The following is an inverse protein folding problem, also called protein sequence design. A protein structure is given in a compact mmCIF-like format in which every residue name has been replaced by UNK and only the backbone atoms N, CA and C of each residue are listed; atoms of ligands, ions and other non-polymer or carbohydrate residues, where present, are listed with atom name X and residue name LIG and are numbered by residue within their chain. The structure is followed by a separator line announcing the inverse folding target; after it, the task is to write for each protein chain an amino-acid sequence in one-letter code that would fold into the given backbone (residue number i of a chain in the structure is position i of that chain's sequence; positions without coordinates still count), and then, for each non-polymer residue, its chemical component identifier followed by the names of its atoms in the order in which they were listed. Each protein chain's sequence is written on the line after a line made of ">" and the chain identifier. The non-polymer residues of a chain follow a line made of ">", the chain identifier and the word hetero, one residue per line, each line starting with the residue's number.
data_IF_575699370961
#
_entry.id   IF_575699370961
#
_cell.length_a   1.000
_cell.length_b   1.000
_cell.length_c   1.000
_cell.angle_alpha   90.00
_cell.angle_beta   90.00
_cell.angle_gamma   90.00
#
_symmetry.space_group_name_H-M   'P 1'
#
loop_
_entity.id
_entity.type
_entity.pdbx_description
1 polymer ?
#
# COMPACT_ATOMS: atom_id res chain seq x y z
N UNK A 1 2.49 -15.80 11.78
CA UNK A 1 1.48 -15.61 11.69
C UNK A 1 1.40 -17.51 11.61
N UNK A 2 0.10 -17.52 11.25
CA UNK A 2 -0.50 -19.44 11.06
C UNK A 2 -0.65 -19.49 9.61
N UNK A 3 -0.09 -20.18 9.17
CA UNK A 3 -0.28 -20.70 7.52
C UNK A 3 -1.78 -21.01 7.58
N UNK A 4 -2.31 -22.31 8.74
CA UNK A 4 -3.34 -22.85 8.01
C UNK A 4 -4.56 -21.96 8.43
N UNK A 5 -4.59 -21.02 9.82
CA UNK A 5 -5.67 -20.46 9.59
C UNK A 5 -5.63 -19.05 8.37
N UNK A 6 -4.77 -18.52 7.72
CA UNK A 6 -4.49 -17.97 6.53
C UNK A 6 -5.08 -18.73 5.33
N UNK A 7 -5.12 -20.31 5.16
CA UNK A 7 -5.29 -21.36 4.45
C UNK A 7 -7.08 -21.25 4.68
N UNK A 8 -7.27 -21.62 6.17
CA UNK A 8 -8.75 -21.34 6.28
C UNK A 8 -9.46 -20.18 5.45
N UNK A 9 -8.82 -19.09 6.00
CA UNK A 9 -9.55 -17.96 5.12
C UNK A 9 -10.01 -17.45 3.78
N UNK A 10 -8.65 -17.77 3.23
CA UNK A 10 -8.51 -18.34 1.37
C UNK A 10 -9.23 -19.34 1.33
N UNK A 11 -10.01 -20.20 1.87
CA UNK A 11 -11.02 -20.99 1.48
C UNK A 11 -12.08 -20.54 1.04
N UNK A 12 -12.79 -19.70 2.76
CA UNK A 12 -14.08 -19.20 2.57
C UNK A 12 -14.15 -18.09 1.31
N UNK A 13 -12.89 -17.29 1.12
CA UNK A 13 -13.05 -16.01 -0.19
C UNK A 13 -13.30 -17.26 -1.70
N UNK A 14 -12.19 -18.01 -1.49
CA UNK A 14 -12.84 -19.20 -2.52
C UNK A 14 -13.93 -19.61 -3.01
N UNK A 15 -14.68 -20.27 -2.37
CA UNK A 15 -15.61 -20.93 -2.51
C UNK A 15 -17.13 -19.87 -2.18
N UNK A 16 -16.71 -18.82 -2.16
CA UNK A 16 -18.40 -17.88 -1.78
C UNK A 16 -18.82 -17.78 -3.25
N UNK A 17 -20.19 -17.92 -3.38
CA UNK A 17 -21.18 -17.27 -4.64
C UNK A 17 -20.11 -16.17 -5.44
N UNK A 18 -20.65 -16.29 -6.68
CA UNK A 18 -19.69 -15.13 -7.45
C UNK A 18 -20.39 -13.60 -7.31
N UNK A 19 -18.99 -12.89 -6.96
CA UNK A 19 -19.41 -11.62 -6.98
C UNK A 19 -18.40 -10.74 -7.36
N UNK A 20 -17.36 -10.91 -8.00
CA UNK A 20 -16.26 -10.28 -8.75
C UNK A 20 -16.23 -10.91 -10.53
N UNK A 21 -15.85 -10.08 -11.22
CA UNK A 21 -15.98 -10.58 -12.62
C UNK A 21 -14.85 -11.67 -12.92
N UNK A 22 -13.89 -11.66 -12.03
CA UNK A 22 -12.57 -12.80 -11.60
C UNK A 22 -13.08 -14.00 -11.59
N UNK A 23 -14.29 -14.12 -10.50
CA UNK A 23 -15.20 -14.95 -10.06
C UNK A 23 -15.59 -16.15 -11.59
N UNK A 24 -15.81 -15.31 -12.56
CA UNK A 24 -16.30 -16.14 -13.39
C UNK A 24 -15.18 -17.06 -14.54
N UNK A 25 -13.80 -16.61 -13.76
CA UNK A 25 -12.67 -17.40 -14.71
C UNK A 25 -12.20 -18.37 -13.91
N UNK A 26 -11.64 -19.27 -14.84
CA UNK A 26 -10.68 -20.63 -14.12
C UNK A 26 -9.16 -20.60 -14.91
N UNK A 27 -8.25 -20.37 -14.48
CA UNK A 27 -7.16 -21.08 -14.58
C UNK A 27 -6.60 -22.09 -15.58
N UNK A 28 -6.63 -22.40 -16.54
CA UNK A 28 -6.08 -23.49 -17.40
C UNK A 28 -4.72 -23.73 -17.05
N UNK A 29 -4.62 -24.89 -16.10
CA UNK A 29 -3.89 -24.93 -15.76
C UNK A 29 -2.49 -26.27 -16.62
N UNK A 30 -1.79 -26.72 -16.45
CA UNK A 30 -1.09 -27.73 -17.03
C UNK A 30 -0.90 -28.87 -16.78
N UNK A 31 -1.26 -30.07 -17.38
CA UNK A 31 -1.00 -31.42 -17.50
C UNK A 31 -0.24 -31.55 -16.25
N UNK A 32 1.05 -31.94 -16.61
CA UNK A 32 2.17 -31.50 -15.53
C UNK A 32 2.41 -30.44 -14.42
N UNK A 33 2.14 -30.58 -13.69
CA UNK A 33 2.31 -29.53 -12.68
C UNK A 33 4.38 -28.91 -12.35
N UNK A 34 4.57 -28.29 -12.40
CA UNK A 34 6.22 -27.59 -12.09
C UNK A 34 6.37 -28.16 -10.45
N UNK A 35 7.91 -28.38 -9.80
CA UNK A 35 8.14 -28.56 -8.96
C UNK A 35 8.36 -26.96 -8.34
N UNK A 36 7.65 -26.91 -6.80
CA UNK A 36 7.90 -25.37 -5.83
C UNK A 36 9.54 -24.85 -6.32
N UNK A 37 9.99 -25.72 -6.30
CA UNK A 37 11.65 -25.38 -6.83
C UNK A 37 12.17 -24.60 -7.80
N UNK A 38 10.89 -25.05 -8.66
CA UNK A 38 11.42 -24.50 -10.24
C UNK A 38 10.73 -22.93 -10.01
N UNK A 39 10.25 -22.90 -8.96
CA UNK A 39 8.90 -21.21 -9.28
C UNK A 39 10.13 -20.06 -8.82
N UNK A 40 10.15 -18.90 -9.19
CA UNK A 40 11.09 -18.05 -8.44
C UNK A 40 10.57 -18.43 -6.83
N UNK A 41 11.51 -17.72 -6.33
CA UNK A 41 11.85 -17.30 -4.66
C UNK A 41 10.71 -16.36 -4.45
N UNK A 42 10.41 -16.84 -2.87
CA UNK A 42 9.37 -15.56 -2.10
C UNK A 42 9.96 -14.41 -2.45
N UNK A 43 11.06 -13.73 -2.09
CA UNK A 43 11.80 -12.88 -1.54
C UNK A 43 11.51 -12.20 -2.88
N UNK A 44 11.45 -12.64 -4.50
CA UNK A 44 11.12 -12.09 -5.53
C UNK A 44 9.76 -11.86 -6.05
N UNK A 45 9.16 -12.39 -5.50
CA UNK A 45 7.27 -12.52 -5.81
C UNK A 45 6.95 -11.13 -4.62
N UNK A 46 7.58 -11.21 -3.80
CA UNK A 46 7.27 -9.82 -2.55
C UNK A 46 7.06 -8.70 -3.13
N UNK A 47 8.86 -8.26 -4.02
CA UNK A 47 9.06 -7.10 -4.38
C UNK A 47 8.07 -6.53 -5.36
N UNK A 48 7.20 -7.00 -5.93
CA UNK A 48 6.11 -7.21 -6.95
C UNK A 48 5.05 -6.12 -5.79
N UNK A 49 4.62 -6.25 -4.56
CA UNK A 49 3.88 -6.17 -3.49
C UNK A 49 4.03 -4.91 -3.62
N UNK A 50 3.12 -3.37 -3.60
CA UNK A 50 2.79 -2.57 -3.01
C UNK A 50 1.94 -2.38 -1.74
N UNK A 51 2.14 -1.44 -0.59
CA UNK A 51 0.64 -1.14 -0.22
C UNK A 51 -0.08 0.17 -0.69
N UNK A 52 -1.16 -0.03 -1.01
CA UNK A 52 -2.11 1.08 -1.12
C UNK A 52 -1.71 2.13 -0.67
N UNK A 53 -1.29 3.75 -1.58
CA UNK A 53 -1.23 4.47 -0.74
C UNK A 53 -2.73 5.19 0.25
N UNK A 54 -2.63 5.32 1.55
CA UNK A 54 -3.61 5.60 2.30
C UNK A 54 -3.11 6.61 3.25
N UNK A 55 -3.79 7.85 3.25
CA UNK A 55 -2.49 9.07 3.87
C UNK A 55 -2.67 9.24 5.41
N UNK A 56 -1.36 9.60 5.75
CA UNK A 56 -1.56 10.04 7.27
C UNK A 56 -2.70 10.69 7.21
N UNK A 57 -3.60 10.84 8.57
CA UNK A 57 -4.61 11.43 9.51
C UNK A 57 -5.94 10.40 8.53
N UNK A 58 -5.86 9.90 7.42
CA UNK A 58 -6.94 8.83 7.53
C UNK A 58 -6.39 7.33 8.23
N UNK A 59 -5.24 6.91 8.33
CA UNK A 59 -4.45 6.24 9.69
C UNK A 59 -4.05 6.82 10.68
N UNK A 60 -3.74 6.35 11.69
CA UNK A 60 -2.81 6.95 12.52
C UNK A 60 -1.78 7.04 11.98
N UNK A 61 -0.82 7.72 13.09
CA UNK A 61 0.62 7.18 12.88
C UNK A 61 0.99 5.90 12.94
N UNK A 62 1.27 5.48 13.35
CA UNK A 62 1.35 3.65 14.21
C UNK A 62 0.92 2.88 12.88
N UNK A 63 -0.64 2.96 12.63
CA UNK A 63 -0.90 1.55 11.30
C UNK A 63 0.25 2.81 10.19
N UNK A 64 0.32 3.84 9.98
CA UNK A 64 1.10 4.00 8.13
C UNK A 64 2.42 3.95 8.72
N UNK A 65 3.27 4.19 9.94
CA UNK A 65 4.55 3.75 9.73
C UNK A 65 5.04 2.25 10.04
N UNK A 66 3.83 1.32 10.41
CA UNK A 66 3.93 0.08 10.55
C UNK A 66 3.96 -0.66 9.21
N UNK A 67 2.99 -0.12 8.34
CA UNK A 67 3.19 -0.70 6.78
C UNK A 67 4.72 -0.31 6.02
N UNK A 68 4.75 0.96 6.37
CA UNK A 68 6.21 1.51 5.65
C UNK A 68 7.17 0.51 6.33
N UNK A 69 7.70 -0.13 7.19
CA UNK A 69 8.44 -0.48 8.48
C UNK A 69 8.09 -2.46 7.52
N UNK A 70 6.95 -2.75 7.64
CA UNK A 70 6.86 -4.13 7.15
C UNK A 70 7.17 -4.04 5.77
N UNK A 71 6.79 -3.13 4.84
CA UNK A 71 7.09 -3.25 3.31
C UNK A 71 8.36 -2.81 3.21
N UNK A 72 8.97 -2.34 3.77
CA UNK A 72 10.45 -1.71 3.29
C UNK A 72 11.64 -3.45 4.05
N UNK A 73 11.14 -4.00 5.17
CA UNK A 73 11.51 -4.93 5.92
C UNK A 73 11.97 -6.44 4.44
N UNK A 74 10.36 -6.37 3.98
CA UNK A 74 9.98 -7.71 2.94
C UNK A 74 10.75 -6.78 1.33
N UNK A 75 11.50 -6.22 1.66
CA UNK A 75 12.18 -5.56 0.09
C UNK A 75 11.19 -4.68 -0.78
N UNK A 76 10.08 -4.92 0.23
CA UNK A 76 8.60 -4.17 -0.91
C UNK A 76 8.73 -2.96 -1.19
N UNK A 77 7.70 -2.10 -1.43
CA UNK A 77 7.38 -0.92 -1.11
C UNK A 77 6.12 -0.21 -0.53
N UNK A 78 6.17 0.72 0.57
CA UNK A 78 5.28 1.55 0.84
C UNK A 78 4.64 2.72 0.53
N UNK A 79 3.41 3.30 -0.32
CA UNK A 79 2.98 4.42 -0.18
C UNK A 79 2.79 5.60 0.88
N UNK A 80 3.08 6.72 0.76
CA UNK A 80 2.98 7.71 1.93
C UNK A 80 1.83 8.34 1.82
N UNK A 81 0.55 8.16 0.58
CA UNK A 81 -0.79 8.29 0.08
C UNK A 81 -0.77 9.83 0.41
N UNK A 82 -1.71 10.91 0.24
CA UNK A 82 -1.88 12.59 0.43
C UNK A 82 -1.47 13.33 0.95
N UNK A 83 -1.02 12.38 2.56
CA UNK A 83 -0.76 13.34 3.74
C UNK A 83 0.18 13.53 4.11
N UNK A 84 1.47 13.82 3.11
CA UNK A 84 2.73 14.47 3.11
C UNK A 84 3.42 13.05 3.90
N UNK A 85 4.68 13.40 4.42
CA UNK A 85 5.07 12.00 5.12
C UNK A 85 6.22 13.54 6.63
N UNK A 86 6.51 12.81 7.73
CA UNK A 86 7.28 13.37 8.38
C UNK A 86 8.86 13.06 8.12
N UNK A 87 9.65 14.65 8.11
CA UNK A 87 10.79 14.14 7.49
C UNK A 87 11.59 13.13 8.90
N UNK A 88 11.67 13.22 9.68
CA UNK A 88 11.86 12.02 10.77
C UNK A 88 11.86 10.76 10.80
N UNK A 89 11.04 10.17 9.64
CA UNK A 89 11.26 9.65 8.79
C UNK A 89 12.33 8.93 8.08
N UNK A 90 12.72 10.08 7.03
CA UNK A 90 13.71 9.78 6.18
C UNK A 90 14.88 9.14 6.81
N UNK A 91 14.75 8.29 5.44
CA UNK A 91 16.59 7.77 6.07
C UNK A 91 16.13 6.59 7.13
N UNK A 92 14.71 6.34 7.52
CA UNK A 92 14.85 5.38 8.43
C UNK A 92 14.23 4.36 7.65
N UNK A 93 13.80 3.04 8.37
CA UNK A 93 12.92 2.07 7.93
C UNK A 93 11.64 2.18 7.57
N UNK A 94 11.43 3.22 8.43
CA UNK A 94 9.76 4.05 8.30
C UNK A 94 9.39 4.65 7.36
N UNK A 95 9.97 5.14 6.28
CA UNK A 95 9.90 6.12 5.45
C UNK A 95 9.64 5.26 4.12
N UNK A 96 8.20 5.40 3.83
CA UNK A 96 7.70 5.44 2.40
C UNK A 96 8.28 5.53 1.04
N UNK A 97 8.62 4.27 0.56
CA UNK A 97 9.33 4.22 -1.00
C UNK A 97 8.54 4.94 -2.26
N UNK A 98 7.57 5.04 -1.95
CA UNK A 98 6.60 5.53 -3.14
C UNK A 98 6.52 7.07 -2.59
N UNK A 99 6.39 8.09 -3.11
CA UNK A 99 5.55 9.03 -2.35
C UNK A 99 4.93 9.95 -3.62
N UNK A 100 3.54 10.12 -2.77
CA UNK A 100 2.30 10.41 -3.96
C UNK A 100 2.20 12.13 -4.25
N UNK A 101 1.56 12.42 -5.23
CA UNK A 101 1.60 13.77 -5.25
C UNK A 101 0.13 14.21 -5.71
N UNK A 102 -0.69 14.80 -4.85
CA UNK A 102 -2.43 14.67 -5.40
C UNK A 102 -2.62 15.73 -5.28
N UNK A 103 -3.62 16.23 -5.82
CA UNK A 103 -4.09 17.75 -5.88
C UNK A 103 -4.30 18.65 -4.95
N UNK A 104 -4.12 18.36 -3.73
CA UNK A 104 -4.23 19.31 -2.25
C UNK A 104 -2.52 19.86 -2.06
N UNK A 105 -1.54 18.62 -2.52
CA UNK A 105 0.07 18.97 -2.58
C UNK A 105 0.21 18.62 -1.09
N UNK A 106 -0.24 18.15 -0.13
CA UNK A 106 -0.12 18.44 1.25
C UNK A 106 1.00 18.03 1.16
N UNK A 107 2.15 18.19 2.33
CA UNK A 107 3.48 17.47 2.50
C UNK A 107 4.82 17.57 1.34
N UNK A 108 3.69 18.45 0.16
CA UNK A 108 5.16 18.09 -1.06
C UNK A 108 5.62 18.62 -0.78
N UNK A 109 7.42 18.87 -0.54
CA UNK A 109 8.40 19.70 -0.91
C UNK A 109 8.95 18.68 -1.48
N UNK A 110 10.76 19.77 -1.75
CA UNK A 110 11.20 19.28 -2.44
C UNK A 110 12.56 18.23 -1.91
N UNK A 111 12.65 18.39 -0.39
CA UNK A 111 12.96 17.11 0.38
C UNK A 111 12.31 15.50 0.84
N UNK A 112 10.96 16.03 0.30
CA UNK A 112 10.03 14.91 0.26
C UNK A 112 9.83 14.16 -0.95
N UNK A 113 10.33 15.33 -2.12
CA UNK A 113 10.04 14.22 -3.43
C UNK A 113 11.64 13.26 -3.60
N UNK A 114 13.15 13.99 -3.22
CA UNK A 114 14.01 13.63 -3.35
C UNK A 114 14.64 12.22 -2.28
N UNK A 115 13.43 12.00 -1.34
CA UNK A 115 13.28 10.88 -0.67
C UNK A 115 12.09 9.63 -1.42
N UNK A 116 12.23 10.04 -2.85
CA UNK A 116 10.98 8.72 -2.91
C UNK A 116 11.84 8.03 -3.86
N UNK A 117 12.14 6.76 -3.91
CA UNK A 117 12.18 5.80 -5.04
C UNK A 117 11.01 5.90 -6.26
N UNK A 118 9.77 6.12 -6.02
CA UNK A 118 8.66 6.40 -6.58
C UNK A 118 7.84 7.54 -6.58
N UNK A 119 7.79 8.55 -7.66
CA UNK A 119 6.78 9.70 -7.48
C UNK A 119 5.18 9.13 -8.07
N UNK A 120 4.12 9.02 -7.45
CA UNK A 120 3.08 8.71 -7.93
C UNK A 120 1.67 9.55 -7.97
N UNK A 121 1.87 10.05 -9.39
CA UNK A 121 0.80 11.35 -9.59
C UNK A 121 -0.40 10.90 -9.68
N UNK A 122 -1.30 11.29 -8.32
CA UNK A 122 -2.35 11.03 -8.39
C UNK A 122 -3.98 11.62 -8.71
N UNK A 123 -4.39 10.33 -9.83
CA UNK A 123 -5.21 12.05 -10.81
C UNK A 123 -6.63 11.66 -10.53
N UNK A 124 -6.89 10.04 -9.93
CA UNK A 124 -8.25 9.84 -9.27
C UNK A 124 -8.00 8.58 -8.11
N UNK A 125 -9.05 8.01 -7.65
CA UNK A 125 -9.21 7.38 -6.79
C UNK A 125 -10.32 6.22 -7.79
N UNK A 126 -10.67 5.12 -6.92
CA UNK A 126 -11.87 3.75 -7.85
C UNK A 126 -13.16 4.41 -6.83
N UNK A 127 -13.07 4.52 -5.12
CA UNK A 127 -13.77 5.09 -4.16
C UNK A 127 -14.32 6.24 -4.52
N UNK A 128 -14.15 7.25 -5.79
CA UNK A 128 -14.70 8.39 -5.74
C UNK A 128 -13.49 9.09 -6.96
N UNK A 129 -14.15 8.53 -8.28
CA UNK A 129 -13.48 8.96 -9.69
C UNK A 129 -13.18 10.29 -9.65
N UNK A 130 -14.30 11.14 -9.89
CA UNK A 130 -14.39 12.97 -9.43
C UNK A 130 -13.88 13.57 -9.28
N UNK A 131 -13.64 13.11 -7.32
CA UNK A 131 -13.29 13.96 -6.30
C UNK A 131 -12.62 13.46 -5.28
N UNK A 132 -11.93 14.41 -4.98
CA UNK A 132 -10.32 14.79 -4.40
C UNK A 132 -10.34 13.77 -2.89
N UNK A 133 -9.45 14.08 -2.33
CA UNK A 133 -9.26 13.43 -1.01
C UNK A 133 -10.30 14.31 0.00
N UNK A 134 -10.81 13.79 1.05
CA UNK A 134 -11.16 13.83 2.15
C UNK A 134 -10.74 13.46 3.78
N UNK A 135 -10.46 14.53 4.62
CA UNK A 135 -10.17 14.25 5.91
C UNK A 135 -11.11 15.35 6.69
N UNK A 136 -12.13 14.56 7.63
CA UNK A 136 -12.81 15.15 8.76
C UNK A 136 -11.98 16.54 9.14
N UNK A 137 -12.43 17.20 9.65
CA UNK A 137 -11.75 18.12 10.54
C UNK A 137 -11.49 17.94 11.96
N UNK A 138 -12.14 16.96 12.29
CA UNK A 138 -11.83 16.41 13.74
C UNK A 138 -10.67 15.66 14.12
N UNK A 139 -9.94 15.00 12.76
CA UNK A 139 -8.99 14.59 12.63
C UNK A 139 -7.49 14.48 12.41
N UNK A 140 -7.79 16.52 12.30
CA UNK A 140 -7.10 17.20 11.64
C UNK A 140 -6.24 17.65 13.40
N UNK A 141 -5.72 17.48 13.45
CA UNK A 141 -4.50 17.14 15.00
C UNK A 141 -3.50 18.28 14.84
N UNK A 142 -2.34 18.58 15.66
CA UNK A 142 -1.35 19.45 15.65
C UNK A 142 -0.17 18.94 14.49
N UNK A 143 -0.14 17.06 14.50
CA UNK A 143 0.86 16.69 13.61
C UNK A 143 -0.10 16.58 12.34
N UNK A 144 -1.06 16.26 12.18
CA UNK A 144 -1.29 16.21 10.54
C UNK A 144 -1.58 18.08 10.33
N UNK A 145 -2.31 19.04 10.73
CA UNK A 145 -1.85 20.33 10.60
C UNK A 145 -0.34 20.57 10.29
N UNK A 146 0.73 20.49 11.06
CA UNK A 146 1.99 20.62 10.76
C UNK A 146 2.45 20.18 9.65
N UNK A 147 2.26 18.94 9.31
CA UNK A 147 2.77 18.39 7.65
C UNK A 147 2.08 18.45 6.65
N UNK A 148 1.04 19.32 7.02
CA UNK A 148 0.10 19.42 5.14
C UNK A 148 0.46 21.20 4.70
#
# INVERSE_FOLDING_TARGET
>A
GDYAKFKEYTSLVDNRPVSMIRDLFKVKTLDKPLDISEIEPLESVLKRFDSAGISLGALSPEAHEALAEAMNRLGARSNSGEGGEDPARYGTIKSSKIKQVATGRFGVTPEYLVNAEVLQIKVAQGAKPGEGGQLPGGKVNGLIAKLR
#
